data_IF_883505905020
#
_entry.id   IF_883505905020
#
_cell.length_a   1.000
_cell.length_b   1.000
_cell.length_c   1.000
_cell.angle_alpha   90.00
_cell.angle_beta   90.00
_cell.angle_gamma   90.00
#
_symmetry.space_group_name_H-M   'P 1'
#
loop_
_entity.id
_entity.type
_entity.pdbx_description
1 polymer ?
#
# COMPACT_ATOMS: atom_id res chain seq x y z
N UNK A 1 -37.28 28.53 -49.82
CA UNK A 1 -37.16 29.81 -50.25
C UNK A 1 -37.79 29.93 -51.47
N UNK A 2 -37.22 29.79 -52.58
CA UNK A 2 -37.81 29.94 -54.19
C UNK A 2 -39.65 29.54 -54.39
N UNK A 3 -39.58 27.80 -53.55
CA UNK A 3 -41.15 28.20 -53.02
C UNK A 3 -42.17 28.82 -52.35
N UNK A 4 -41.47 29.63 -51.40
CA UNK A 4 -42.13 30.74 -50.66
C UNK A 4 -42.12 31.48 -51.31
N UNK A 5 -41.43 31.96 -52.16
CA UNK A 5 -41.09 33.07 -52.99
C UNK A 5 -42.57 33.40 -53.86
N UNK A 6 -42.68 32.55 -54.63
CA UNK A 6 -43.81 32.11 -55.26
C UNK A 6 -44.87 31.76 -54.93
N UNK A 7 -45.04 31.85 -53.69
CA UNK A 7 -46.46 31.68 -53.18
C UNK A 7 -46.92 32.98 -52.14
N UNK A 8 -45.67 33.58 -52.01
CA UNK A 8 -45.98 34.93 -51.66
C UNK A 8 -46.03 36.43 -52.74
N UNK A 9 -46.03 36.14 -53.75
CA UNK A 9 -45.92 36.88 -54.63
C UNK A 9 -46.02 38.55 -54.43
N UNK A 10 -46.93 39.21 -53.45
CA UNK A 10 -47.13 40.11 -53.21
C UNK A 10 -45.84 40.79 -52.25
N UNK A 11 -45.38 39.79 -51.49
CA UNK A 11 -43.93 40.30 -50.68
C UNK A 11 -42.40 40.46 -51.59
N UNK A 12 -41.61 40.84 -50.93
CA UNK A 12 -40.67 41.24 -51.11
C UNK A 12 -39.40 40.29 -50.62
N UNK A 13 -38.61 39.71 -51.69
CA UNK A 13 -37.59 38.75 -50.52
C UNK A 13 -36.55 38.98 -50.73
N UNK A 14 -35.37 39.72 -49.53
CA UNK A 14 -34.16 40.72 -49.85
C UNK A 14 -32.93 39.45 -49.28
N UNK A 15 -32.28 39.40 -50.15
CA UNK A 15 -30.93 38.80 -49.54
C UNK A 15 -29.76 38.92 -48.98
N UNK A 16 -29.11 39.35 -48.54
CA UNK A 16 -27.96 40.05 -48.25
C UNK A 16 -27.16 39.40 -47.85
N UNK A 17 -26.12 39.04 -48.42
CA UNK A 17 -24.91 38.42 -48.55
C UNK A 17 -24.15 37.76 -49.40
N UNK A 18 -23.12 37.33 -49.75
CA UNK A 18 -22.61 36.34 -50.45
C UNK A 18 -23.35 35.08 -51.33
N UNK A 19 -22.93 35.08 -52.51
CA UNK A 19 -23.56 33.88 -53.22
C UNK A 19 -22.52 32.97 -53.16
N UNK A 20 -23.17 32.29 -52.19
CA UNK A 20 -21.99 30.48 -51.34
C UNK A 20 -22.70 29.62 -52.52
N UNK A 21 -23.92 29.14 -53.03
CA UNK A 21 -24.47 28.24 -53.27
C UNK A 21 -25.33 28.46 -55.05
N UNK A 22 -25.70 27.72 -55.27
CA UNK A 22 -26.54 28.05 -57.12
C UNK A 22 -27.51 28.63 -56.33
N UNK A 23 -27.75 29.62 -56.67
CA UNK A 23 -29.50 30.70 -56.69
C UNK A 23 -30.06 30.67 -57.72
N UNK A 24 -30.55 30.12 -58.54
CA UNK A 24 -30.69 30.19 -60.08
C UNK A 24 -32.04 30.03 -59.92
N UNK A 25 -32.63 29.45 -59.01
CA UNK A 25 -34.54 29.12 -58.61
C UNK A 25 -34.65 30.48 -58.06
N UNK A 26 -34.13 31.03 -56.82
CA UNK A 26 -34.22 32.59 -56.59
C UNK A 26 -34.14 33.44 -57.54
N UNK A 27 -33.18 33.85 -57.87
CA UNK A 27 -32.74 34.37 -59.11
C UNK A 27 -34.21 34.63 -60.60
N UNK A 28 -34.80 33.67 -60.82
CA UNK A 28 -36.22 33.08 -61.63
C UNK A 28 -37.13 33.92 -60.94
N UNK A 29 -37.33 34.24 -59.52
CA UNK A 29 -38.65 34.71 -59.08
C UNK A 29 -38.40 36.32 -58.75
N UNK A 30 -39.96 36.89 -59.58
CA UNK A 30 -39.80 38.35 -59.95
C UNK A 30 -39.59 39.18 -58.45
N UNK A 31 -40.19 38.50 -57.09
CA UNK A 31 -40.13 38.98 -55.84
C UNK A 31 -38.80 39.03 -55.27
N UNK A 32 -38.09 38.45 -55.99
CA UNK A 32 -36.49 37.75 -54.95
C UNK A 32 -35.64 38.85 -55.43
N UNK A 33 -34.76 39.54 -54.40
CA UNK A 33 -33.98 40.48 -54.76
C UNK A 33 -32.49 39.97 -53.70
N UNK A 34 -31.86 39.75 -54.65
CA UNK A 34 -29.78 39.11 -54.57
C UNK A 34 -29.12 40.25 -54.61
N UNK A 35 -28.75 40.79 -53.11
CA UNK A 35 -28.19 42.22 -52.96
C UNK A 35 -26.91 41.91 -52.93
N UNK A 36 -26.27 40.35 -53.15
CA UNK A 36 -24.80 40.23 -52.78
C UNK A 36 -23.77 40.64 -51.20
N UNK A 37 -22.80 40.93 -51.25
CA UNK A 37 -21.89 40.74 -50.08
C UNK A 37 -22.53 42.52 -49.34
N UNK A 38 -22.46 42.80 -48.01
CA UNK A 38 -22.04 44.07 -47.87
C UNK A 38 -21.38 44.31 -46.45
N UNK A 39 -20.91 45.34 -46.26
CA UNK A 39 -20.09 45.98 -45.51
C UNK A 39 -20.77 45.18 -43.99
N UNK A 40 -20.24 44.48 -43.09
CA UNK A 40 -20.80 44.09 -41.50
C UNK A 40 -21.58 45.37 -40.84
N UNK A 41 -20.72 46.37 -40.95
CA UNK A 41 -21.84 47.62 -40.25
C UNK A 41 -22.85 48.07 -41.49
N UNK A 42 -23.08 47.86 -42.52
CA UNK A 42 -24.20 48.19 -43.27
C UNK A 42 -25.41 47.42 -42.91
N UNK A 43 -25.02 46.34 -42.43
CA UNK A 43 -26.23 44.90 -42.28
C UNK A 43 -27.83 45.94 -41.80
N UNK A 44 -27.30 46.25 -40.39
CA UNK A 44 -27.98 46.64 -39.84
C UNK A 44 -29.09 47.51 -40.12
N UNK A 45 -29.00 48.76 -41.51
CA UNK A 45 -29.48 49.53 -41.93
C UNK A 45 -30.33 48.97 -43.01
N UNK A 46 -29.93 47.54 -43.73
CA UNK A 46 -31.21 46.50 -44.45
C UNK A 46 -31.86 45.79 -43.18
N UNK A 47 -31.57 45.19 -42.51
CA UNK A 47 -32.53 44.77 -41.28
C UNK A 47 -33.68 45.74 -40.63
N UNK A 48 -33.39 46.92 -40.39
CA UNK A 48 -34.23 47.87 -40.07
C UNK A 48 -35.24 48.22 -41.33
N UNK A 49 -35.10 47.87 -42.30
CA UNK A 49 -35.68 47.99 -43.41
C UNK A 49 -36.64 46.90 -43.88
N UNK A 50 -36.96 46.25 -43.14
CA UNK A 50 -37.48 44.66 -43.47
C UNK A 50 -38.38 44.46 -42.17
N UNK A 51 -39.92 43.94 -42.89
CA UNK A 51 -40.78 43.42 -42.04
C UNK A 51 -40.62 42.99 -40.75
N UNK A 52 -39.71 41.80 -41.30
CA UNK A 52 -39.59 40.60 -41.13
C UNK A 52 -37.80 39.56 -41.52
N UNK A 53 -37.55 38.92 -40.48
CA UNK A 53 -36.44 38.27 -40.64
C UNK A 53 -36.69 36.50 -40.59
N UNK A 54 -35.55 36.25 -41.62
CA UNK A 54 -36.04 34.94 -42.06
C UNK A 54 -34.58 33.71 -41.47
N UNK A 55 -34.90 32.91 -41.14
CA UNK A 55 -33.97 31.59 -40.61
C UNK A 55 -34.36 30.37 -41.07
N UNK A 56 -33.94 30.04 -42.47
CA UNK A 56 -34.31 29.00 -43.68
C UNK A 56 -33.41 28.03 -43.26
N UNK A 57 -33.11 27.32 -42.27
CA UNK A 57 -31.94 26.28 -42.81
C UNK A 57 -32.38 24.86 -43.14
N UNK A 58 -31.60 24.46 -44.14
CA UNK A 58 -31.92 22.71 -44.19
C UNK A 58 -31.62 21.87 -43.04
N UNK A 59 -32.80 21.12 -42.51
CA UNK A 59 -32.52 20.64 -41.50
C UNK A 59 -31.68 19.10 -41.63
N UNK A 60 -30.74 19.31 -40.88
CA UNK A 60 -29.56 17.93 -40.96
C UNK A 60 -28.13 18.00 -39.81
N UNK A 61 -27.56 16.33 -39.82
CA UNK A 61 -27.27 16.38 -38.67
C UNK A 61 -26.08 17.28 -38.25
N UNK A 62 -25.98 18.54 -39.29
CA UNK A 62 -24.35 19.47 -38.64
C UNK A 62 -25.26 20.88 -38.51
N UNK A 63 -26.54 20.63 -38.76
CA UNK A 63 -27.12 21.65 -38.19
C UNK A 63 -27.94 21.45 -37.07
N UNK A 64 -27.84 20.52 -36.64
CA UNK A 64 -28.16 19.85 -34.95
C UNK A 64 -27.75 20.92 -33.59
N UNK A 65 -26.61 21.57 -33.94
CA UNK A 65 -25.76 22.21 -33.24
C UNK A 65 -25.25 23.56 -33.37
N UNK A 66 -25.95 24.12 -34.63
CA UNK A 66 -26.17 25.77 -34.75
C UNK A 66 -27.26 26.44 -34.09
N UNK A 67 -26.36 27.07 -33.57
CA UNK A 67 -27.45 29.03 -32.87
C UNK A 67 -27.11 30.23 -33.35
N UNK A 68 -27.91 29.41 -34.46
CA UNK A 68 -27.94 31.32 -35.34
C UNK A 68 -27.69 32.79 -35.03
N UNK A 69 -26.34 33.23 -34.94
CA UNK A 69 -26.43 34.89 -34.51
C UNK A 69 -27.30 35.58 -35.44
N UNK A 70 -27.89 34.88 -36.38
CA UNK A 70 -29.34 35.89 -36.83
C UNK A 70 -30.64 36.58 -36.10
N UNK A 71 -30.86 35.12 -35.37
CA UNK A 71 -31.92 35.55 -34.48
C UNK A 71 -31.59 36.91 -33.83
N UNK A 72 -30.55 36.62 -32.66
CA UNK A 72 -30.02 37.53 -31.86
C UNK A 72 -30.32 39.10 -32.69
N UNK A 73 -29.83 39.41 -33.98
CA UNK A 73 -29.76 40.53 -34.84
C UNK A 73 -31.24 41.08 -35.03
N UNK A 74 -31.88 40.30 -35.50
CA UNK A 74 -33.31 40.53 -35.50
C UNK A 74 -34.41 40.96 -34.70
N UNK A 75 -33.89 40.22 -33.61
CA UNK A 75 -34.54 40.24 -31.93
C UNK A 75 -34.34 41.65 -31.73
N UNK A 76 -33.24 42.13 -31.88
CA UNK A 76 -32.61 43.14 -31.82
C UNK A 76 -32.95 44.10 -32.00
N UNK A 77 -33.49 44.18 -33.44
CA UNK A 77 -34.17 45.54 -34.24
C UNK A 77 -35.54 45.37 -33.85
N UNK A 78 -36.07 44.48 -32.94
CA UNK A 78 -37.65 44.28 -32.64
C UNK A 78 -38.45 43.98 -34.07
N UNK A 79 -37.66 42.99 -35.02
CA UNK A 79 -38.61 42.61 -35.77
C UNK A 79 -38.97 41.31 -35.94
N UNK A 80 -39.96 40.73 -36.10
CA UNK A 80 -40.39 38.97 -36.02
C UNK A 80 -39.57 38.24 -37.12
N UNK A 81 -39.53 37.25 -36.25
CA UNK A 81 -38.75 36.21 -36.98
C UNK A 81 -39.25 34.59 -37.42
N UNK A 82 -39.07 34.47 -38.52
CA UNK A 82 -40.01 32.96 -38.80
C UNK A 82 -38.55 32.00 -39.42
N UNK A 83 -38.14 30.93 -38.35
CA UNK A 83 -36.86 30.14 -38.56
C UNK A 83 -37.65 29.01 -38.79
N UNK A 84 -36.33 28.07 -39.00
CA UNK A 84 -36.81 26.55 -38.90
C UNK A 84 -36.64 25.65 -38.25
N UNK A 85 -36.98 24.93 -37.79
CA UNK A 85 -37.22 23.77 -36.40
C UNK A 85 -36.07 23.35 -35.69
N UNK A 86 -35.04 24.02 -35.63
CA UNK A 86 -33.73 23.84 -35.29
C UNK A 86 -34.01 23.27 -33.71
N UNK A 87 -33.03 22.70 -33.39
CA UNK A 87 -32.87 22.14 -31.57
C UNK A 87 -32.49 23.45 -30.91
N UNK A 88 -31.36 24.64 -30.94
CA UNK A 88 -31.29 25.97 -30.60
C UNK A 88 -32.50 26.99 -30.82
N UNK A 89 -33.51 26.74 -31.40
CA UNK A 89 -34.56 28.48 -31.75
C UNK A 89 -35.57 27.38 -30.74
N UNK A 90 -35.94 25.82 -30.49
CA UNK A 90 -36.83 25.38 -29.44
C UNK A 90 -36.38 26.08 -28.17
N UNK A 91 -35.06 25.25 -27.90
CA UNK A 91 -34.48 25.59 -26.76
C UNK A 91 -34.59 27.20 -26.45
N UNK A 92 -34.62 27.87 -27.02
CA UNK A 92 -34.87 29.16 -26.67
C UNK A 92 -36.07 29.95 -26.96
N UNK A 93 -37.14 29.60 -27.64
CA UNK A 93 -38.53 29.61 -27.18
C UNK A 93 -38.81 29.16 -26.01
N UNK A 94 -38.66 27.84 -25.68
CA UNK A 94 -38.71 27.49 -24.23
C UNK A 94 -38.54 28.34 -23.11
N UNK A 95 -37.17 28.74 -23.28
CA UNK A 95 -36.49 29.81 -22.55
C UNK A 95 -37.48 31.02 -22.06
N UNK A 96 -37.72 31.99 -23.63
CA UNK A 96 -37.69 33.41 -23.74
C UNK A 96 -39.64 33.03 -24.01
N UNK A 97 -40.57 32.33 -24.09
CA UNK A 97 -41.78 32.13 -24.08
C UNK A 97 -42.39 32.08 -25.47
N UNK A 98 -41.48 31.51 -26.85
CA UNK A 98 -42.33 31.26 -28.34
C UNK A 98 -42.20 32.29 -29.03
N UNK A 99 -40.63 33.40 -28.74
CA UNK A 99 -40.49 34.67 -29.48
C UNK A 99 -40.52 34.68 -31.06
N UNK A 100 -40.05 33.33 -31.25
CA UNK A 100 -39.87 33.27 -32.31
C UNK A 100 -40.97 32.19 -33.42
N UNK A 101 -41.46 32.83 -34.47
CA UNK A 101 -42.03 31.01 -35.08
C UNK A 101 -41.65 30.36 -35.91
N UNK A 102 -41.53 29.21 -35.45
CA UNK A 102 -40.88 27.79 -35.79
C UNK A 102 -41.90 27.07 -37.36
N UNK A 103 -41.04 26.91 -38.62
CA UNK A 103 -41.91 26.49 -39.71
C UNK A 103 -41.36 25.51 -40.28
N UNK A 104 -41.54 25.19 -41.09
CA UNK A 104 -40.97 23.65 -41.59
C UNK A 104 -42.10 23.45 -42.94
N UNK A 105 -40.87 23.66 -44.01
CA UNK A 105 -41.08 23.40 -45.48
C UNK A 105 -42.13 24.82 -46.11
N UNK A 106 -42.29 24.41 -47.50
CA UNK A 106 -43.15 25.79 -47.78
C UNK A 106 -44.62 26.22 -47.71
N UNK A 107 -45.06 25.55 -47.05
CA UNK A 107 -46.57 25.86 -46.49
C UNK A 107 -46.78 26.58 -45.33
N UNK A 108 -45.76 26.09 -44.44
CA UNK A 108 -45.73 26.89 -42.85
C UNK A 108 -44.94 28.08 -43.20
N UNK A 109 -43.25 27.94 -44.10
CA UNK A 109 -43.37 29.20 -43.85
C UNK A 109 -43.94 30.44 -44.48
N UNK A 110 -44.75 30.35 -45.41
CA UNK A 110 -45.98 30.89 -46.07
C UNK A 110 -46.86 31.47 -45.21
N UNK A 111 -47.26 30.56 -44.30
CA UNK A 111 -48.41 31.17 -43.68
C UNK A 111 -47.79 31.85 -42.67
N UNK A 112 -46.75 31.26 -41.95
CA UNK A 112 -45.96 32.06 -40.47
C UNK A 112 -45.50 33.48 -40.98
N UNK A 113 -45.18 33.61 -42.39
CA UNK A 113 -44.67 35.01 -42.77
C UNK A 113 -45.71 36.10 -42.74
N UNK A 114 -47.08 35.52 -43.49
CA UNK A 114 -48.19 36.01 -43.91
C UNK A 114 -48.47 36.61 -42.14
N UNK A 115 -48.78 35.47 -41.21
CA UNK A 115 -49.28 35.88 -39.97
C UNK A 115 -48.33 36.91 -38.85
N UNK A 116 -46.97 36.52 -39.43
CA UNK A 116 -45.89 37.33 -38.61
C UNK A 116 -46.01 39.13 -39.21
N UNK A 117 -46.40 39.12 -40.46
CA UNK A 117 -46.12 40.72 -41.15
C UNK A 117 -47.47 41.12 -40.85
N UNK A 118 -48.59 40.31 -39.88
CA UNK A 118 -49.75 41.14 -39.81
C UNK A 118 -50.10 41.61 -38.47
N UNK A 119 -49.15 40.63 -37.16
CA UNK A 119 -49.32 40.96 -35.77
C UNK A 119 -48.38 41.88 -35.72
N UNK A 120 -48.01 43.66 -35.96
CA UNK A 120 -47.11 44.27 -35.25
C UNK A 120 -47.96 45.13 -34.23
N UNK A 121 -47.91 44.93 -32.88
CA UNK A 121 -48.10 45.03 -31.38
C UNK A 121 -46.73 45.98 -31.43
N UNK A 122 -46.97 47.24 -30.26
CA UNK A 122 -46.05 48.02 -29.46
C UNK A 122 -45.39 46.90 -28.77
N UNK A 123 -46.14 45.90 -27.99
CA UNK A 123 -45.89 45.03 -26.75
C UNK A 123 -44.82 43.74 -27.37
N UNK A 124 -45.58 43.20 -28.78
CA UNK A 124 -44.27 42.48 -29.65
C UNK A 124 -42.83 43.02 -29.85
N UNK A 125 -43.15 44.09 -30.28
CA UNK A 125 -41.47 44.62 -30.47
C UNK A 125 -41.11 44.96 -29.37
N UNK A 126 -41.25 45.45 -28.14
CA UNK A 126 -40.68 45.59 -26.38
C UNK A 126 -40.46 44.40 -26.02
N UNK A 127 -41.44 43.11 -26.50
CA UNK A 127 -40.85 41.92 -25.83
C UNK A 127 -39.38 41.56 -26.65
N UNK A 128 -39.19 41.31 -28.07
CA UNK A 128 -38.45 41.01 -29.02
C UNK A 128 -37.21 42.12 -28.19
N UNK A 129 -37.10 42.93 -28.08
CA UNK A 129 -36.38 43.84 -27.92
C UNK A 129 -35.44 43.33 -26.12
N UNK A 130 -36.59 42.99 -25.43
CA UNK A 130 -36.18 42.60 -24.24
C UNK A 130 -35.44 41.54 -23.66
N UNK A 131 -35.89 40.47 -24.56
CA UNK A 131 -35.43 39.37 -24.96
C UNK A 131 -34.00 39.28 -25.50
N UNK A 132 -33.70 39.96 -26.58
CA UNK A 132 -32.23 40.50 -27.05
C UNK A 132 -31.00 41.15 -26.22
N UNK A 133 -31.78 41.86 -25.17
CA UNK A 133 -31.12 42.71 -23.87
C UNK A 133 -30.71 41.69 -23.10
N UNK A 134 -31.80 40.52 -22.83
CA UNK A 134 -30.90 39.28 -22.03
C UNK A 134 -30.22 38.39 -22.39
N UNK A 135 -30.36 38.47 -23.48
CA UNK A 135 -29.15 37.41 -24.58
C UNK A 135 -28.22 38.40 -24.96
N UNK A 136 -27.56 39.46 -24.57
CA UNK A 136 -26.59 40.62 -24.81
C UNK A 136 -25.42 40.05 -24.50
N UNK A 137 -24.10 39.87 -24.95
CA UNK A 137 -22.49 39.60 -24.88
C UNK A 137 -22.36 40.49 -23.27
N UNK A 138 -22.96 41.32 -22.94
CA UNK A 138 -22.89 41.65 -21.28
C UNK A 138 -23.38 40.60 -20.57
N UNK A 139 -24.16 40.31 -20.67
CA UNK A 139 -25.21 39.27 -19.74
C UNK A 139 -24.72 38.10 -19.74
N UNK A 140 -24.20 37.79 -21.20
CA UNK A 140 -23.40 36.37 -21.76
C UNK A 140 -22.07 36.50 -20.61
N UNK A 141 -21.22 37.28 -20.78
CA UNK A 141 -19.73 37.71 -20.04
C UNK A 141 -20.14 37.35 -18.49
N UNK A 142 -20.95 37.90 -18.03
CA UNK A 142 -21.27 38.60 -16.51
C UNK A 142 -21.85 36.77 -16.08
N UNK A 143 -22.20 35.81 -16.40
CA UNK A 143 -22.69 34.64 -16.29
C UNK A 143 -21.67 33.70 -16.58
N UNK A 144 -20.28 33.95 -17.46
CA UNK A 144 -19.58 33.10 -17.67
C UNK A 144 -18.28 33.17 -16.73
N UNK A 145 -18.33 34.66 -16.51
CA UNK A 145 -17.61 35.25 -15.49
C UNK A 145 -17.78 34.37 -14.22
N UNK A 146 -18.80 34.79 -13.60
CA UNK A 146 -19.24 33.97 -12.39
C UNK A 146 -18.76 32.77 -12.04
N UNK A 147 -19.41 31.84 -13.63
CA UNK A 147 -19.06 30.23 -13.09
C UNK A 147 -17.63 29.82 -12.87
N UNK A 148 -17.25 31.01 -13.90
CA UNK A 148 -15.47 30.52 -13.73
C UNK A 148 -14.58 30.94 -11.95
N UNK A 149 -14.91 32.11 -11.75
CA UNK A 149 -14.70 32.43 -10.39
C UNK A 149 -14.96 31.18 -9.19
N UNK A 150 -16.24 30.74 -9.64
CA UNK A 150 -16.70 29.50 -8.38
C UNK A 150 -15.65 28.33 -8.87
N UNK A 151 -15.98 28.21 -10.03
CA UNK A 151 -14.86 26.71 -10.28
C UNK A 151 -12.79 27.41 -9.56
N UNK A 152 -12.67 28.18 -9.90
CA UNK A 152 -11.56 28.41 -9.27
C UNK A 152 -11.27 28.88 -7.83
N UNK A 153 -12.25 28.73 -7.15
CA UNK A 153 -12.17 28.85 -5.60
C UNK A 153 -12.55 27.59 -5.08
N UNK A 154 -13.31 26.86 -5.91
CA UNK A 154 -13.40 25.23 -5.46
C UNK A 154 -12.25 24.74 -5.56
N UNK A 155 -11.54 24.70 -6.57
CA UNK A 155 -10.01 24.16 -6.75
C UNK A 155 -8.95 24.42 -5.79
N UNK A 156 -8.66 26.00 -5.41
CA UNK A 156 -8.03 26.44 -4.52
C UNK A 156 -8.14 25.97 -3.36
N UNK A 157 -9.34 25.78 -2.83
CA UNK A 157 -9.88 25.05 -1.48
C UNK A 157 -9.41 23.45 -1.32
N UNK A 158 -9.30 22.99 -2.50
CA UNK A 158 -9.09 21.56 -2.78
C UNK A 158 -8.11 21.44 -1.90
N UNK A 159 -6.94 22.36 -3.10
CA UNK A 159 -5.47 22.26 -3.46
C UNK A 159 -4.65 22.57 -2.09
N UNK A 160 -5.14 23.11 -1.04
CA UNK A 160 -4.89 23.72 0.51
C UNK A 160 -5.28 22.42 1.27
N UNK A 161 -6.38 21.38 0.68
CA UNK A 161 -6.59 20.58 2.33
C UNK A 161 -5.54 19.58 2.37
N UNK A 162 -5.11 19.13 0.81
CA UNK A 162 -4.20 18.06 0.63
C UNK A 162 -3.26 18.13 1.04
N UNK A 163 -2.76 19.70 1.07
CA UNK A 163 -0.92 19.31 1.88
C UNK A 163 -1.19 19.71 3.57
N UNK A 164 -2.82 20.06 3.92
CA UNK A 164 -2.10 19.84 5.59
C UNK A 164 -2.32 18.16 5.99
N UNK A 165 -3.17 17.51 5.00
CA UNK A 165 -3.36 16.18 5.43
C UNK A 165 -1.81 15.33 4.94
N UNK A 166 -0.93 15.78 3.73
CA UNK A 166 0.10 15.83 3.80
C UNK A 166 1.31 15.40 4.64
N UNK A 167 1.30 16.90 5.38
CA UNK A 167 1.91 17.42 6.51
C UNK A 167 1.60 16.53 7.72
N UNK A 168 0.55 16.46 8.29
CA UNK A 168 -0.02 15.41 8.74
C UNK A 168 0.51 13.90 9.18
N UNK A 169 -0.12 13.43 7.68
CA UNK A 169 0.37 11.89 7.65
C UNK A 169 2.42 12.09 8.12
N UNK A 170 2.70 13.07 7.25
CA UNK A 170 4.49 12.70 7.19
C UNK A 170 4.82 12.57 8.43
N UNK A 171 4.37 14.08 9.13
CA UNK A 171 4.60 14.29 10.67
C UNK A 171 4.69 12.82 11.79
N UNK A 172 3.30 12.05 11.62
CA UNK A 172 2.88 10.61 12.58
C UNK A 172 3.95 10.20 12.21
N UNK A 173 4.30 9.72 10.65
CA UNK A 173 4.97 8.58 9.98
C UNK A 173 6.67 9.08 10.55
N UNK A 174 6.76 10.21 10.46
CA UNK A 174 8.55 10.45 10.72
C UNK A 174 8.46 10.18 12.40
N UNK A 175 7.50 10.51 13.05
CA UNK A 175 7.36 9.84 14.54
C UNK A 175 7.81 8.77 15.14
N UNK A 176 6.62 7.77 14.28
CA UNK A 176 6.55 6.60 14.46
C UNK A 176 7.94 6.03 14.07
N UNK A 177 8.37 6.26 12.71
CA UNK A 177 10.25 5.86 12.01
C UNK A 177 11.08 6.21 13.03
N UNK A 178 11.34 7.11 13.54
CA UNK A 178 12.18 7.72 14.68
C UNK A 178 11.89 7.32 15.80
N UNK A 179 11.10 6.22 16.24
CA UNK A 179 10.65 6.02 17.56
C UNK A 179 11.44 4.61 17.51
N UNK A 180 10.57 4.18 16.26
CA UNK A 180 10.92 2.47 15.87
C UNK A 180 12.99 2.47 15.02
N UNK A 181 13.28 3.20 15.09
CA UNK A 181 14.57 3.24 14.55
C UNK A 181 15.39 3.32 16.06
N UNK A 182 14.83 4.79 16.66
CA UNK A 182 15.79 4.52 17.91
C UNK A 182 15.30 3.34 18.77
N UNK A 183 14.17 2.40 18.93
CA UNK A 183 14.23 1.28 19.65
C UNK A 183 15.24 0.11 19.39
N UNK A 184 15.35 0.18 17.75
CA UNK A 184 16.16 -1.06 17.10
C UNK A 184 17.55 -0.81 17.78
N UNK A 185 18.08 0.68 17.68
CA UNK A 185 19.24 1.63 18.52
C UNK A 185 19.43 1.11 19.77
N UNK A 186 18.69 1.16 20.41
CA UNK A 186 18.79 0.81 21.85
C UNK A 186 18.70 -0.96 21.77
N UNK A 187 18.60 -1.51 21.54
CA UNK A 187 18.18 -2.93 21.18
C UNK A 187 19.19 -3.74 21.29
N UNK A 188 19.83 -2.89 19.85
CA UNK A 188 21.12 -2.99 19.27
C UNK A 188 22.51 -2.83 20.44
N UNK A 189 22.57 -1.47 21.09
CA UNK A 189 23.20 -1.35 21.71
C UNK A 189 23.29 -1.93 22.90
N UNK A 190 22.02 -2.72 23.67
CA UNK A 190 22.24 -3.04 24.97
C UNK A 190 22.82 -4.72 24.66
N UNK A 191 22.54 -5.69 22.99
CA UNK A 191 23.11 -6.25 22.79
C UNK A 191 24.94 -6.65 23.00
N UNK A 192 25.06 -5.79 22.37
CA UNK A 192 26.73 -5.72 21.70
C UNK A 192 27.38 -4.57 22.34
N UNK A 193 26.74 -3.57 23.03
CA UNK A 193 27.62 -2.62 24.15
C UNK A 193 27.33 -2.34 25.27
N UNK A 194 26.75 -3.45 26.11
CA UNK A 194 26.37 -3.70 27.39
C UNK A 194 26.43 -4.79 28.13
N UNK A 195 26.48 -5.36 29.01
CA UNK A 195 26.35 -6.68 29.76
C UNK A 195 24.60 -7.35 29.94
N UNK A 196 23.81 -6.79 29.45
CA UNK A 196 22.45 -6.77 29.30
C UNK A 196 22.11 -8.46 28.97
N UNK A 197 23.48 -9.21 27.98
CA UNK A 197 22.76 -10.18 27.26
C UNK A 197 23.36 -10.99 28.42
N UNK A 198 24.43 -10.94 29.05
CA UNK A 198 24.74 -11.77 29.89
C UNK A 198 23.99 -11.87 31.46
N UNK A 199 23.02 -10.60 32.29
CA UNK A 199 22.20 -10.60 32.30
C UNK A 199 20.84 -11.62 32.61
N UNK A 200 20.76 -12.40 31.19
CA UNK A 200 19.77 -13.36 30.43
C UNK A 200 20.23 -13.98 30.21
N UNK A 201 21.82 -14.33 30.23
CA UNK A 201 22.40 -15.86 30.22
C UNK A 201 22.56 -16.17 31.26
N UNK A 202 22.33 -15.52 32.56
CA UNK A 202 23.26 -15.95 33.72
C UNK A 202 21.62 -17.01 34.70
N UNK A 203 20.60 -16.83 34.46
CA UNK A 203 19.13 -17.68 34.84
C UNK A 203 20.04 -19.36 33.96
N UNK A 204 20.37 -19.57 33.05
CA UNK A 204 20.51 -20.58 32.00
C UNK A 204 21.64 -20.99 33.04
N UNK A 205 22.96 -20.83 33.96
CA UNK A 205 24.03 -21.20 34.52
C UNK A 205 23.62 -21.54 36.15
N UNK A 206 23.58 -23.32 36.28
CA UNK A 206 23.96 -23.33 37.41
C UNK A 206 24.38 -24.18 37.66
N UNK A 207 25.76 -24.14 38.83
CA UNK A 207 26.45 -24.79 39.19
C UNK A 207 26.23 -25.10 40.63
N UNK A 208 26.67 -26.37 40.92
CA UNK A 208 27.16 -26.97 42.07
C UNK A 208 28.41 -27.20 42.74
N UNK A 209 29.29 -27.02 43.64
CA UNK A 209 30.20 -27.46 44.18
C UNK A 209 30.55 -29.42 44.20
N UNK A 210 31.47 -29.36 42.87
CA UNK A 210 31.86 -30.93 42.81
C UNK A 210 31.72 -31.81 43.77
N UNK A 211 30.93 -33.14 43.91
CA UNK A 211 31.18 -33.97 44.57
C UNK A 211 31.32 -35.14 44.40
N UNK A 212 31.36 -36.13 45.29
CA UNK A 212 31.61 -37.70 44.98
C UNK A 212 30.08 -38.56 44.31
N UNK A 213 30.43 -38.91 42.64
CA UNK A 213 29.46 -39.82 42.51
C UNK A 213 29.64 -40.70 41.83
N UNK A 214 28.72 -41.50 41.41
CA UNK A 214 29.10 -43.03 40.79
C UNK A 214 29.73 -43.01 39.79
N UNK A 215 29.29 -41.25 38.65
CA UNK A 215 29.49 -41.44 37.55
C UNK A 215 29.98 -39.73 37.24
N UNK A 216 30.42 -40.05 36.24
CA UNK A 216 30.54 -38.09 35.24
C UNK A 216 29.82 -38.43 33.91
N UNK A 217 28.85 -37.88 34.02
CA UNK A 217 28.23 -37.69 32.79
C UNK A 217 28.25 -36.42 31.37
N UNK A 218 29.27 -36.93 30.63
CA UNK A 218 29.77 -35.51 29.77
C UNK A 218 28.73 -35.91 28.68
N UNK A 219 27.50 -34.65 28.56
CA UNK A 219 26.58 -34.08 27.07
C UNK A 219 28.14 -33.75 26.37
N UNK A 220 28.02 -33.82 24.95
CA UNK A 220 28.72 -33.43 23.78
C UNK A 220 27.59 -32.58 22.95
N UNK A 221 27.80 -32.02 22.01
CA UNK A 221 27.34 -31.04 21.20
C UNK A 221 26.81 -29.92 21.65
N UNK A 222 26.81 -28.74 20.91
CA UNK A 222 26.20 -27.43 20.88
C UNK A 222 27.65 -26.54 20.23
N UNK A 223 27.09 -25.23 20.36
CA UNK A 223 28.01 -24.23 19.96
C UNK A 223 29.39 -23.98 20.26
N UNK A 224 30.00 -24.93 21.31
CA UNK A 224 31.11 -24.97 21.90
C UNK A 224 31.16 -23.71 22.69
N UNK A 225 32.24 -23.66 23.50
CA UNK A 225 32.51 -22.41 24.43
C UNK A 225 33.77 -21.34 24.09
N UNK A 226 33.98 -21.77 22.61
CA UNK A 226 34.79 -20.86 21.60
C UNK A 226 34.40 -20.11 20.80
N UNK A 227 32.63 -20.68 21.16
CA UNK A 227 32.01 -20.18 19.58
C UNK A 227 31.71 -20.64 18.82
N UNK A 228 32.68 -21.90 18.54
CA UNK A 228 32.82 -22.19 17.12
C UNK A 228 32.32 -23.60 17.23
N UNK A 229 31.90 -24.40 16.30
CA UNK A 229 31.37 -25.56 16.40
C UNK A 229 32.80 -26.95 16.45
N UNK A 230 32.63 -27.45 17.19
CA UNK A 230 33.40 -28.85 17.52
C UNK A 230 34.71 -29.16 18.13
N UNK A 231 34.13 -27.77 19.15
CA UNK A 231 35.71 -27.41 19.90
C UNK A 231 35.38 -27.93 21.18
N UNK A 232 33.39 -27.55 21.64
CA UNK A 232 33.06 -28.08 23.24
C UNK A 232 33.53 -29.07 23.52
N UNK A 233 33.45 -30.32 22.84
CA UNK A 233 33.49 -31.57 23.66
C UNK A 233 35.15 -31.64 23.90
N UNK A 234 36.13 -31.12 23.69
CA UNK A 234 37.38 -31.30 24.22
C UNK A 234 37.28 -30.31 25.38
N UNK A 235 36.62 -29.42 25.39
CA UNK A 235 36.90 -28.63 26.77
C UNK A 235 36.47 -29.54 27.96
N UNK A 236 35.33 -29.77 27.41
CA UNK A 236 34.25 -30.86 28.28
C UNK A 236 34.91 -32.07 28.85
N UNK A 237 35.42 -32.71 28.37
CA UNK A 237 36.30 -34.14 28.21
C UNK A 237 37.35 -33.68 29.20
N UNK A 238 38.24 -32.49 28.62
CA UNK A 238 39.37 -32.30 29.63
C UNK A 238 39.10 -31.97 31.61
N UNK A 239 37.61 -31.18 31.60
CA UNK A 239 37.53 -31.04 32.54
C UNK A 239 37.01 -32.64 33.58
N UNK A 240 35.80 -33.24 32.70
CA UNK A 240 35.64 -34.52 33.17
C UNK A 240 36.76 -35.55 33.68
N UNK A 241 37.84 -35.55 32.78
CA UNK A 241 39.20 -36.43 33.14
C UNK A 241 39.86 -35.44 34.73
N UNK A 242 39.96 -34.27 34.65
CA UNK A 242 40.11 -33.53 35.68
C UNK A 242 39.51 -34.03 37.17
N UNK A 243 38.25 -34.33 37.02
CA UNK A 243 37.01 -34.70 37.61
C UNK A 243 37.42 -35.97 38.22
N UNK A 244 37.77 -37.08 37.14
CA UNK A 244 38.11 -38.28 37.44
C UNK A 244 39.39 -38.87 38.22
N UNK A 245 40.50 -37.69 37.58
CA UNK A 245 41.76 -37.59 37.99
C UNK A 245 41.58 -37.28 39.27
N UNK A 246 40.78 -36.48 40.20
CA UNK A 246 40.36 -36.03 41.71
C UNK A 246 39.80 -37.43 42.22
N UNK A 247 39.35 -37.99 41.85
CA UNK A 247 38.62 -39.07 42.13
C UNK A 247 37.17 -38.79 42.54
N UNK A 248 36.62 -38.20 41.88
CA UNK A 248 35.08 -37.39 42.09
C UNK A 248 34.21 -38.54 41.64
N UNK A 249 34.55 -39.22 40.55
CA UNK A 249 33.79 -40.79 40.13
C UNK A 249 34.82 -41.43 39.47
N UNK A 250 34.41 -42.89 39.79
CA UNK A 250 35.23 -44.09 38.91
C UNK A 250 34.93 -44.02 37.31
N UNK A 251 33.93 -43.61 37.30
CA UNK A 251 33.83 -43.82 35.69
C UNK A 251 32.94 -42.53 35.02
N UNK A 252 33.55 -42.58 33.43
CA UNK A 252 32.77 -41.60 32.71
C UNK A 252 31.90 -42.05 31.80
N UNK A 253 30.87 -41.46 31.56
CA UNK A 253 29.93 -41.66 30.16
C UNK A 253 29.95 -40.90 29.25
N UNK A 254 30.10 -40.82 28.30
CA UNK A 254 29.77 -39.91 26.99
C UNK A 254 28.60 -39.71 26.27
N UNK A 255 28.45 -38.77 26.25
CA UNK A 255 27.06 -39.07 25.19
C UNK A 255 27.42 -37.75 24.18
N UNK A 256 26.80 -37.99 22.94
CA UNK A 256 26.98 -36.97 22.01
C UNK A 256 25.30 -37.43 20.97
N UNK A 257 24.95 -36.73 20.37
CA UNK A 257 23.60 -36.51 19.09
C UNK A 257 24.21 -37.42 18.11
N UNK A 258 23.50 -38.26 17.16
CA UNK A 258 23.69 -38.87 16.28
C UNK A 258 24.23 -37.68 15.13
N UNK A 259 25.62 -37.27 14.96
CA UNK A 259 26.00 -36.57 13.64
C UNK A 259 26.26 -37.98 12.58
N UNK A 260 25.86 -37.55 11.32
CA UNK A 260 25.87 -38.68 10.58
C UNK A 260 27.35 -38.61 9.82
N UNK A 261 28.29 -37.63 9.37
CA UNK A 261 29.53 -37.80 9.61
C UNK A 261 30.75 -37.12 10.49
N UNK A 262 30.88 -37.07 11.74
CA UNK A 262 31.47 -37.38 12.54
C UNK A 262 30.77 -38.40 14.17
N UNK A 263 31.58 -38.92 14.20
CA UNK A 263 31.72 -39.66 15.61
C UNK A 263 32.14 -39.02 16.88
N UNK A 264 31.33 -38.09 17.75
CA UNK A 264 32.05 -37.42 18.52
C UNK A 264 32.19 -38.25 19.80
N UNK A 265 31.70 -38.96 20.37
CA UNK A 265 31.85 -39.87 21.27
C UNK A 265 32.94 -40.79 21.61
N UNK A 266 33.50 -41.27 19.77
CA UNK A 266 34.90 -41.74 20.08
C UNK A 266 35.71 -40.84 20.36
N UNK A 267 35.50 -39.67 19.68
CA UNK A 267 36.71 -38.79 19.78
C UNK A 267 36.73 -38.01 20.83
N UNK A 268 36.05 -38.06 21.93
CA UNK A 268 36.35 -37.96 23.16
C UNK A 268 36.84 -39.07 24.08
N UNK A 269 36.55 -40.64 24.10
CA UNK A 269 37.16 -41.65 24.41
C UNK A 269 38.62 -41.82 24.08
N UNK A 270 38.71 -41.57 22.50
CA UNK A 270 40.39 -40.91 22.24
C UNK A 270 41.25 -40.23 23.00
N UNK A 271 40.38 -39.08 23.11
CA UNK A 271 41.22 -37.69 24.10
C UNK A 271 41.10 -38.51 25.55
N UNK A 272 40.45 -38.67 26.30
CA UNK A 272 40.34 -39.23 27.94
C UNK A 272 41.69 -40.37 27.58
N UNK A 273 42.10 -41.60 26.72
CA UNK A 273 42.68 -42.30 26.79
C UNK A 273 44.14 -41.44 27.00
N UNK A 274 44.09 -40.77 25.66
CA UNK A 274 45.48 -39.83 25.60
C UNK A 274 45.51 -39.37 26.73
N UNK A 275 44.78 -38.87 27.58
CA UNK A 275 45.17 -38.20 28.99
C UNK A 275 45.34 -39.73 30.16
N UNK A 276 45.46 -40.68 29.96
CA UNK A 276 45.69 -41.26 30.74
C UNK A 276 44.46 -41.91 31.53
N UNK A 277 43.26 -41.86 31.46
CA UNK A 277 42.55 -42.69 31.48
C UNK A 277 42.14 -44.15 30.98
N UNK A 278 42.00 -45.25 32.08
CA UNK A 278 41.69 -46.01 31.34
C UNK A 278 40.71 -46.72 30.63
N UNK A 279 40.26 -47.72 29.67
CA UNK A 279 39.17 -47.19 28.45
C UNK A 279 38.04 -48.53 29.53
N UNK A 280 38.51 -48.93 30.26
CA UNK A 280 37.60 -49.45 31.23
C UNK A 280 36.52 -48.64 32.65
N UNK A 281 37.16 -47.37 32.49
CA UNK A 281 36.55 -46.42 33.21
C UNK A 281 35.35 -45.61 32.25
N UNK A 282 35.51 -45.81 31.02
CA UNK A 282 34.69 -44.76 29.99
C UNK A 282 33.26 -45.76 29.19
N UNK A 283 32.74 -45.34 29.23
CA UNK A 283 31.21 -45.91 28.66
C UNK A 283 30.79 -44.50 27.45
N UNK A 284 30.52 -45.10 26.40
CA UNK A 284 30.08 -44.49 24.95
C UNK A 284 28.18 -44.75 24.91
N UNK A 285 27.70 -43.43 25.06
CA UNK A 285 26.22 -43.15 24.47
C UNK A 285 25.80 -42.98 23.17
N UNK A 286 25.31 -43.44 22.96
CA UNK A 286 25.10 -43.50 20.95
C UNK A 286 24.21 -43.16 20.18
N UNK A 287 23.13 -43.68 20.52
CA UNK A 287 21.49 -43.84 20.43
C UNK A 287 20.82 -42.47 20.58
N UNK A 288 21.36 -41.43 20.75
CA UNK A 288 20.65 -40.43 21.00
C UNK A 288 20.59 -39.18 20.04
N UNK A 289 19.27 -38.61 19.67
CA UNK A 289 19.39 -37.47 18.91
C UNK A 289 19.20 -35.62 20.02
N UNK A 290 18.49 -36.32 21.14
CA UNK A 290 17.89 -35.32 21.95
C UNK A 290 18.69 -34.56 23.27
N UNK A 291 18.32 -33.96 23.96
CA UNK A 291 18.62 -33.69 25.23
C UNK A 291 17.78 -34.97 26.38
N UNK A 292 16.42 -35.08 25.79
CA UNK A 292 15.50 -35.59 26.53
C UNK A 292 16.07 -37.24 26.58
N UNK A 293 16.42 -37.70 25.01
CA UNK A 293 16.73 -39.19 25.07
C UNK A 293 18.47 -39.22 25.42
N UNK A 294 19.47 -38.15 25.51
CA UNK A 294 20.47 -38.13 26.49
C UNK A 294 20.14 -38.84 27.46
N UNK A 295 19.03 -38.14 28.66
CA UNK A 295 18.58 -38.46 29.77
C UNK A 295 18.03 -39.69 29.86
N UNK A 296 17.25 -40.15 29.21
CA UNK A 296 16.46 -41.71 29.17
C UNK A 296 17.42 -42.59 28.88
N UNK A 297 18.65 -42.51 28.07
CA UNK A 297 19.49 -43.51 27.54
C UNK A 297 20.60 -43.70 28.71
N UNK A 298 21.05 -42.84 28.96
CA UNK A 298 22.19 -42.75 30.23
C UNK A 298 21.35 -43.17 31.34
N UNK A 299 19.90 -42.67 32.45
CA UNK A 299 19.33 -43.26 32.69
C UNK A 299 19.19 -45.18 32.78
N UNK A 300 19.04 -45.47 31.39
CA UNK A 300 18.78 -47.26 31.63
C UNK A 300 20.28 -47.74 31.76
N UNK A 301 21.45 -46.93 31.37
CA UNK A 301 23.06 -47.48 31.82
C UNK A 301 22.70 -47.92 33.21
N UNK A 302 22.48 -46.31 34.28
CA UNK A 302 23.09 -46.11 35.48
C UNK A 302 22.19 -47.24 36.17
N UNK A 303 20.72 -47.12 35.60
CA UNK A 303 19.91 -48.49 36.41
C UNK A 303 20.75 -49.66 36.13
N UNK A 304 21.28 -50.21 35.19
CA UNK A 304 21.94 -51.65 34.61
C UNK A 304 23.10 -51.35 35.74
N UNK A 305 23.50 -50.51 35.69
CA UNK A 305 25.41 -50.50 36.69
C UNK A 305 25.09 -50.28 38.15
N UNK A 306 23.37 -50.07 38.75
CA UNK A 306 23.19 -49.50 40.50
C UNK A 306 23.13 -48.20 40.46
N UNK A 307 24.40 -47.32 39.62
CA UNK A 307 24.07 -46.45 39.84
C UNK A 307 23.16 -44.99 40.53
N UNK A 308 23.06 -44.18 40.72
CA UNK A 308 22.25 -43.74 41.78
C UNK A 308 22.68 -42.22 41.63
N UNK A 309 23.91 -41.68 41.53
CA UNK A 309 24.71 -40.30 41.79
C UNK A 309 25.33 -39.85 40.05
N UNK A 310 25.07 -38.97 40.07
CA UNK A 310 26.37 -38.12 38.63
C UNK A 310 26.93 -37.16 39.04
N UNK A 311 27.72 -36.54 38.47
CA UNK A 311 28.20 -35.40 37.88
C UNK A 311 27.94 -34.91 36.43
N UNK A 312 27.49 -34.06 35.95
CA UNK A 312 26.82 -33.49 34.89
C UNK A 312 27.74 -32.54 34.51
N UNK A 313 28.54 -32.82 33.78
CA UNK A 313 29.54 -31.87 32.78
C UNK A 313 28.81 -31.74 31.24
N UNK A 314 28.39 -30.30 31.21
CA UNK A 314 28.28 -29.52 30.00
C UNK A 314 28.25 -28.06 30.04
N UNK A 315 27.87 -27.48 28.80
CA UNK A 315 28.12 -25.83 29.06
C UNK A 315 27.31 -25.08 30.12
N UNK A 316 27.55 -24.00 30.76
CA UNK A 316 26.74 -23.20 31.71
C UNK A 316 25.48 -23.06 31.05
N UNK A 317 25.33 -22.55 29.88
CA UNK A 317 24.04 -22.45 28.76
C UNK A 317 23.20 -23.32 28.59
N UNK A 318 23.80 -24.66 28.42
CA UNK A 318 23.07 -25.86 28.24
C UNK A 318 22.18 -26.25 30.04
N UNK A 319 23.22 -25.82 30.99
CA UNK A 319 22.99 -26.55 32.33
C UNK A 319 21.61 -27.06 32.91
N UNK A 320 20.81 -25.31 32.81
CA UNK A 320 19.40 -24.89 33.27
C UNK A 320 18.41 -26.76 32.74
N UNK A 321 18.58 -26.58 31.09
CA UNK A 321 17.77 -27.04 29.85
C UNK A 321 17.86 -28.68 30.78
N UNK A 322 19.69 -29.11 30.65
CA UNK A 322 19.41 -30.82 31.02
C UNK A 322 19.16 -30.95 32.54
N UNK A 323 19.44 -30.17 33.29
CA UNK A 323 19.28 -30.20 34.70
C UNK A 323 17.27 -30.59 34.93
N UNK A 324 16.69 -29.44 34.75
CA UNK A 324 15.46 -30.01 34.46
C UNK A 324 14.53 -31.22 34.09
N UNK A 325 15.64 -31.83 32.75
CA UNK A 325 15.01 -32.73 31.84
C UNK A 325 15.41 -33.84 32.82
N UNK A 326 16.29 -33.73 33.54
CA UNK A 326 17.28 -35.20 34.27
C UNK A 326 16.04 -35.10 35.53
N UNK A 327 15.74 -34.13 36.36
CA UNK A 327 14.39 -33.80 37.45
C UNK A 327 13.51 -34.63 36.64
N UNK A 328 13.30 -34.62 35.56
CA UNK A 328 11.40 -35.03 34.86
C UNK A 328 11.42 -36.69 34.29
N UNK A 329 12.57 -36.85 33.84
CA UNK A 329 12.77 -38.06 33.06
C UNK A 329 13.66 -38.91 33.96
N UNK A 330 14.59 -38.87 35.09
CA UNK A 330 14.81 -39.81 35.89
C UNK A 330 15.32 -39.40 37.50
N UNK A 331 13.93 -38.60 38.01
CA UNK A 331 14.10 -38.29 39.58
C UNK A 331 14.69 -39.11 40.13
N UNK A 332 15.05 -39.87 40.16
CA UNK A 332 15.55 -40.91 40.98
C UNK A 332 16.97 -40.89 41.22
N UNK A 333 18.14 -40.27 40.26
CA UNK A 333 18.99 -40.20 40.04
C UNK A 333 19.49 -38.96 40.86
N UNK A 334 20.42 -38.76 41.74
CA UNK A 334 20.83 -37.57 41.90
C UNK A 334 22.20 -36.91 41.52
N UNK A 335 21.52 -35.68 40.61
CA UNK A 335 22.26 -34.87 39.52
C UNK A 335 22.96 -34.05 40.31
N UNK A 336 24.77 -33.59 40.15
CA UNK A 336 25.13 -32.77 40.61
C UNK A 336 25.56 -31.82 39.29
N UNK A 337 25.40 -30.51 39.25
CA UNK A 337 25.73 -29.56 37.85
C UNK A 337 26.81 -29.53 38.41
N UNK A 338 27.96 -29.55 37.48
CA UNK A 338 29.28 -29.35 37.10
C UNK A 338 30.03 -28.68 36.07
N UNK A 339 29.08 -27.51 35.72
CA UNK A 339 29.32 -27.33 34.28
C UNK A 339 30.84 -27.03 34.36
N UNK A 340 31.62 -26.70 33.32
CA UNK A 340 32.89 -26.07 32.61
C UNK A 340 33.35 -24.86 33.56
N UNK A 341 34.34 -24.98 34.51
CA UNK A 341 34.66 -23.85 35.11
C UNK A 341 34.24 -22.38 34.24
N UNK A 342 35.10 -22.69 32.69
CA UNK A 342 36.21 -20.94 31.98
C UNK A 342 34.91 -22.06 30.75
N UNK A 343 34.40 -20.78 30.33
CA UNK A 343 33.86 -20.75 28.92
C UNK A 343 34.49 -19.75 28.60
N UNK A 344 34.72 -19.91 27.07
CA UNK A 344 34.99 -18.23 26.31
C UNK A 344 33.55 -18.04 25.95
N UNK A 345 32.62 -18.81 26.16
CA UNK A 345 31.25 -18.43 25.34
C UNK A 345 30.76 -17.46 26.71
N UNK A 346 31.13 -17.41 27.67
CA UNK A 346 30.72 -16.28 28.95
C UNK A 346 32.11 -15.53 29.12
N UNK A 347 32.74 -15.01 28.22
CA UNK A 347 33.66 -14.25 28.49
C UNK A 347 33.02 -13.05 28.96
N UNK A 348 32.92 -12.26 30.47
CA UNK A 348 32.55 -11.23 31.08
C UNK A 348 32.72 -10.22 30.74
N UNK A 349 32.50 -9.92 29.40
CA UNK A 349 33.10 -8.31 28.78
C UNK A 349 32.13 -7.45 28.16
N UNK A 350 32.24 -6.44 27.60
CA UNK A 350 31.20 -5.80 26.93
C UNK A 350 30.88 -6.09 25.72
N UNK A 351 29.70 -6.49 25.37
CA UNK A 351 29.01 -7.01 24.13
C UNK A 351 28.82 -8.40 24.01
N UNK A 352 28.31 -8.95 22.70
CA UNK A 352 27.96 -10.12 22.61
C UNK A 352 28.19 -10.84 21.08
N UNK A 353 28.62 -11.67 21.10
CA UNK A 353 28.85 -12.26 19.29
C UNK A 353 27.31 -12.45 19.15
N UNK A 354 27.22 -12.91 17.41
CA UNK A 354 26.08 -13.61 16.91
C UNK A 354 25.95 -15.03 17.46
N UNK A 355 27.01 -15.67 17.59
CA UNK A 355 26.87 -16.89 18.17
C UNK A 355 26.65 -16.55 19.18
N UNK A 356 27.25 -15.85 19.90
CA UNK A 356 26.53 -16.29 22.02
C UNK A 356 25.54 -15.56 21.55
N UNK A 357 24.98 -14.63 20.84
CA UNK A 357 23.16 -13.89 21.23
C UNK A 357 22.74 -15.39 20.57
N UNK A 358 23.14 -15.89 19.57
CA UNK A 358 22.38 -17.44 18.76
C UNK A 358 22.24 -18.78 19.93
N UNK A 359 23.32 -18.97 20.14
CA UNK A 359 23.01 -20.03 21.71
C UNK A 359 22.35 -19.69 22.66
N UNK A 360 22.44 -18.12 23.11
CA UNK A 360 21.41 -17.47 24.71
C UNK A 360 20.04 -18.53 23.97
N UNK A 361 19.53 -17.45 22.95
CA UNK A 361 17.98 -17.68 22.28
C UNK A 361 17.77 -19.20 22.02
N UNK A 362 18.66 -19.95 21.47
CA UNK A 362 18.67 -21.10 21.33
C UNK A 362 17.94 -21.99 22.44
N UNK A 363 18.65 -21.60 23.32
CA UNK A 363 18.67 -22.20 24.81
C UNK A 363 17.50 -22.22 25.54
N UNK A 364 16.57 -20.71 25.62
CA UNK A 364 15.41 -20.44 25.39
C UNK A 364 14.65 -21.21 24.83
N UNK A 365 14.90 -20.82 23.62
CA UNK A 365 13.55 -21.28 22.87
C UNK A 365 13.48 -23.20 23.16
N UNK A 366 14.66 -23.27 23.72
CA UNK A 366 14.44 -25.19 23.57
C UNK A 366 13.95 -24.96 25.22
N UNK A 367 13.84 -24.65 26.10
CA UNK A 367 13.39 -24.53 27.44
C UNK A 367 11.86 -24.67 27.02
N UNK A 368 11.25 -23.20 26.36
CA UNK A 368 9.99 -23.24 25.81
C UNK A 368 9.49 -24.54 25.26
N UNK A 369 10.16 -24.81 23.91
CA UNK A 369 9.65 -26.60 23.20
C UNK A 369 9.59 -27.87 24.58
N UNK A 370 10.82 -27.51 25.03
CA UNK A 370 10.72 -28.91 26.04
C UNK A 370 9.52 -28.33 27.11
N UNK A 371 9.06 -27.67 27.74
CA UNK A 371 8.32 -27.32 28.79
C UNK A 371 6.62 -27.47 27.99
N UNK A 372 6.48 -26.99 26.30
CA UNK A 372 5.18 -27.69 26.23
C UNK A 372 4.89 -28.58 25.25
N UNK A 373 6.56 -29.60 25.36
CA UNK A 373 6.09 -30.97 25.00
C UNK A 373 6.29 -31.58 26.50
N UNK A 374 6.19 -31.18 27.18
CA UNK A 374 6.46 -31.65 29.01
C UNK A 374 7.43 -32.69 29.67
N UNK A 375 9.09 -32.26 28.52
CA UNK A 375 9.88 -32.73 28.69
C UNK A 375 10.60 -32.17 29.76
N UNK A 376 10.57 -31.21 30.21
CA UNK A 376 10.91 -30.02 31.67
C UNK A 376 9.88 -29.62 32.52
#
# INVERSE_FOLDING_TARGET
MAEVARKLPNMSFVFVGPEQTDVAKLAACSNVHLLGARRHNEVPNYIKAFDLGLIPYVLAEYTDTVYPAKMAEYLAMGIPVVASDLPSIRDFNAEFGEVIQIANGAEEFAAEIESAVTRHSPEDIQRRLEVARLNSWESFIADASERMREAIEVRKATEARWEESLRRIYRRARRRILRTALSIFIVLALLFYSPFLWMLAEPLRLSDPPQTADAIVVFAGGVGESGRPGAGYQERVRYAIDLYKTGKAPVMVFVSGSAPAFEETEVMKLLALAYGVPESAIVLEKESASTYEYVTNVNRILRQRGWRSILLVTSPYHMRRAMWTWQKAAPEVAVTAAPIPYSQFYDHGIGASSEQIGGIAHEYLSLVVYWWQGKV
#
